data_IF_455663290024
#
_entry.id   IF_455663290024
#
_cell.length_a   1.000
_cell.length_b   1.000
_cell.length_c   1.000
_cell.angle_alpha   90.00
_cell.angle_beta   90.00
_cell.angle_gamma   90.00
#
_symmetry.space_group_name_H-M   'P 1'
#
loop_
_entity.id
_entity.type
_entity.pdbx_description
1 polymer ?
#
# COMPACT_ATOMS: atom_id res chain seq x y z
N UNK A 1 -12.75 -77.61 -39.51
CA UNK A 1 -11.46 -77.98 -39.35
C UNK A 1 -11.01 -76.43 -39.05
N UNK A 2 -11.37 -75.94 -37.84
CA UNK A 2 -11.40 -74.57 -37.13
C UNK A 2 -10.17 -74.23 -35.86
N UNK A 3 -9.04 -73.99 -36.90
CA UNK A 3 -8.03 -73.03 -35.95
C UNK A 3 -8.55 -72.29 -34.87
N UNK A 4 -8.07 -72.63 -33.78
CA UNK A 4 -8.41 -71.55 -32.63
C UNK A 4 -7.06 -70.94 -32.78
N UNK A 5 -7.32 -69.49 -32.59
CA UNK A 5 -6.21 -68.61 -32.22
C UNK A 5 -5.58 -68.66 -31.03
N UNK A 6 -4.58 -68.54 -30.81
CA UNK A 6 -3.92 -69.11 -28.91
C UNK A 6 -3.72 -67.86 -28.61
N UNK A 7 -3.12 -66.55 -28.97
CA UNK A 7 -2.88 -65.19 -29.03
C UNK A 7 -3.67 -64.28 -28.58
N UNK A 8 -4.90 -64.72 -28.45
CA UNK A 8 -6.38 -64.10 -27.56
C UNK A 8 -6.26 -63.60 -26.12
N UNK A 9 -5.43 -64.61 -25.29
CA UNK A 9 -5.51 -64.69 -23.93
C UNK A 9 -3.99 -64.09 -23.20
N UNK A 10 -3.37 -63.55 -24.04
CA UNK A 10 -1.84 -62.91 -23.40
C UNK A 10 -2.12 -61.54 -23.51
N UNK A 11 -2.87 -60.89 -24.31
CA UNK A 11 -2.78 -59.62 -24.31
C UNK A 11 -3.38 -59.16 -23.19
N UNK A 12 -4.69 -59.90 -22.46
CA UNK A 12 -5.28 -59.45 -20.82
C UNK A 12 -4.30 -59.13 -20.07
N UNK A 13 -3.46 -60.05 -19.51
CA UNK A 13 -2.97 -60.16 -18.62
C UNK A 13 -1.69 -59.03 -18.32
N UNK A 14 -1.11 -58.37 -19.54
CA UNK A 14 0.01 -57.65 -19.94
C UNK A 14 -0.49 -56.12 -19.18
N UNK A 15 -1.86 -56.22 -19.45
CA UNK A 15 -2.43 -55.08 -19.22
C UNK A 15 -2.63 -55.01 -17.84
N UNK A 16 -2.78 -55.53 -16.83
CA UNK A 16 -3.30 -55.48 -15.81
C UNK A 16 -2.02 -55.79 -14.48
N UNK A 17 -0.88 -56.15 -15.27
CA UNK A 17 0.58 -55.62 -14.36
C UNK A 17 0.92 -54.35 -14.65
N UNK A 18 1.22 -53.90 -15.22
CA UNK A 18 1.42 -52.20 -15.86
C UNK A 18 0.43 -51.00 -14.99
N UNK A 19 -0.68 -51.28 -14.74
CA UNK A 19 -1.86 -50.34 -13.71
C UNK A 19 -1.49 -50.29 -12.18
N UNK A 20 -0.53 -51.00 -11.64
CA UNK A 20 0.21 -50.58 -10.33
C UNK A 20 1.56 -49.63 -10.65
N UNK A 21 1.60 -49.46 -11.29
CA UNK A 21 3.25 -48.68 -11.37
C UNK A 21 3.09 -47.32 -12.11
N UNK A 22 1.39 -46.89 -12.21
CA UNK A 22 1.20 -45.56 -12.67
C UNK A 22 0.26 -45.07 -10.89
N UNK A 23 0.24 -46.19 -9.82
CA UNK A 23 -0.09 -45.34 -9.05
C UNK A 23 0.56 -44.70 -7.81
N UNK A 24 1.67 -44.88 -8.47
CA UNK A 24 3.16 -44.64 -7.07
C UNK A 24 3.40 -43.16 -7.05
N UNK A 25 2.75 -42.18 -7.65
CA UNK A 25 3.47 -41.02 -7.26
C UNK A 25 2.93 -39.85 -7.60
N UNK A 26 1.30 -39.77 -6.69
CA UNK A 26 -0.05 -38.79 -6.49
C UNK A 26 0.83 -38.16 -5.37
N UNK A 27 1.49 -37.23 -6.10
CA UNK A 27 1.89 -36.50 -4.58
C UNK A 27 0.49 -35.93 -4.19
N UNK A 28 0.36 -36.35 -3.01
CA UNK A 28 -0.55 -35.96 -2.11
C UNK A 28 -0.27 -34.17 -1.80
N UNK A 29 -1.32 -33.34 -2.52
CA UNK A 29 -1.23 -31.92 -2.48
C UNK A 29 -1.52 -31.70 -1.06
N UNK A 30 -0.16 -31.50 0.03
CA UNK A 30 -0.63 -31.42 1.45
C UNK A 30 -1.03 -29.95 1.44
N UNK A 31 -1.90 -29.96 1.28
CA UNK A 31 -2.97 -28.52 1.84
C UNK A 31 -3.17 -28.68 3.30
N UNK A 32 -2.42 -27.18 3.90
CA UNK A 32 -2.60 -26.95 5.21
C UNK A 32 -1.55 -25.76 5.13
N UNK A 33 -1.44 -25.30 6.84
CA UNK A 33 -0.44 -24.56 6.67
C UNK A 33 0.79 -25.18 6.58
N UNK A 34 2.15 -24.46 5.76
CA UNK A 34 3.23 -24.68 5.90
C UNK A 34 4.35 -23.33 6.41
N UNK A 35 5.65 -23.81 6.80
CA UNK A 35 6.08 -22.96 7.49
C UNK A 35 7.48 -22.78 6.76
N UNK A 36 7.82 -21.68 6.39
CA UNK A 36 9.07 -21.27 5.69
C UNK A 36 10.30 -20.14 6.75
N UNK A 37 11.51 -20.92 6.51
CA UNK A 37 12.38 -19.80 6.60
C UNK A 37 13.05 -18.75 5.80
N UNK A 38 12.08 -17.42 6.32
CA UNK A 38 12.10 -16.02 5.40
C UNK A 38 13.08 -15.15 6.31
N UNK A 39 13.86 -14.16 5.61
CA UNK A 39 14.07 -12.83 6.09
C UNK A 39 13.04 -12.49 6.58
N UNK A 40 12.84 -11.67 7.90
CA UNK A 40 11.99 -11.20 8.62
C UNK A 40 12.55 -9.93 9.47
N UNK A 41 11.83 -8.89 9.59
CA UNK A 41 11.60 -7.56 10.30
C UNK A 41 12.02 -8.24 11.22
N UNK A 42 13.10 -8.01 13.14
CA UNK A 42 13.26 -8.48 14.09
C UNK A 42 12.72 -7.22 14.93
N UNK A 43 13.50 -6.11 14.34
CA UNK A 43 13.40 -4.87 14.76
C UNK A 43 13.67 -3.75 14.17
N UNK A 44 13.35 -2.90 14.22
CA UNK A 44 13.66 -1.31 13.05
C UNK A 44 14.83 -1.26 12.21
N UNK A 45 14.87 -1.26 10.73
CA UNK A 45 16.11 -1.58 10.18
C UNK A 45 16.49 -3.07 10.41
N UNK A 46 16.64 -3.86 11.08
CA UNK A 46 17.03 -5.28 11.57
C UNK A 46 16.24 -6.48 10.90
N UNK A 47 16.95 -7.13 9.87
CA UNK A 47 16.44 -8.23 9.15
C UNK A 47 17.40 -10.10 9.67
N UNK A 48 16.21 -10.78 9.91
CA UNK A 48 16.79 -12.19 10.44
C UNK A 48 16.03 -13.24 9.50
N UNK A 49 16.59 -14.52 9.88
CA UNK A 49 15.77 -15.51 9.45
C UNK A 49 14.82 -15.77 10.73
N UNK A 50 13.84 -15.82 10.06
CA UNK A 50 12.74 -15.98 11.12
C UNK A 50 11.39 -17.61 10.34
N UNK A 51 10.84 -18.49 10.99
CA UNK A 51 10.13 -19.34 10.86
C UNK A 51 8.75 -18.91 10.65
N UNK A 52 8.73 -18.63 9.83
CA UNK A 52 7.17 -18.15 8.93
C UNK A 52 5.89 -18.98 8.89
N UNK A 53 5.17 -18.88 9.90
CA UNK A 53 4.11 -20.21 9.21
C UNK A 53 2.58 -19.56 8.04
N UNK A 54 2.63 -20.10 6.56
CA UNK A 54 1.59 -19.40 5.76
C UNK A 54 0.21 -20.46 5.96
N UNK A 55 -0.86 -19.86 6.00
CA UNK A 55 -2.19 -20.83 6.72
C UNK A 55 -3.12 -20.48 5.30
N UNK A 56 -2.94 -19.24 4.34
CA UNK A 56 -4.14 -18.93 3.69
C UNK A 56 -3.38 -19.70 2.30
N UNK A 57 -2.56 -19.99 1.62
CA UNK A 57 -1.22 -21.00 0.78
C UNK A 57 -2.32 -21.98 0.33
N UNK A 58 -2.70 -22.18 -0.33
CA UNK A 58 -3.24 -23.46 -1.28
C UNK A 58 -2.08 -24.39 -1.38
N UNK A 59 -1.24 -24.24 -2.19
CA UNK A 59 -0.41 -24.88 -2.33
C UNK A 59 0.92 -24.63 -1.78
N UNK A 60 2.27 -25.22 -1.57
CA UNK A 60 3.82 -24.60 -1.28
C UNK A 60 4.14 -24.29 -2.40
N UNK A 61 3.92 -24.99 -3.71
CA UNK A 61 4.69 -24.43 -4.85
C UNK A 61 3.88 -23.85 -6.15
N UNK A 62 3.00 -23.62 -5.22
CA UNK A 62 2.53 -22.58 -6.34
C UNK A 62 2.15 -21.12 -5.07
N UNK A 63 2.40 -19.92 -5.41
CA UNK A 63 1.98 -18.99 -4.45
C UNK A 63 0.91 -18.09 -4.79
N UNK A 64 0.00 -18.71 -4.71
CA UNK A 64 -1.89 -18.34 -4.85
C UNK A 64 -2.27 -19.39 -3.84
N UNK A 65 -2.75 -17.53 -3.23
CA UNK A 65 -4.13 -18.57 -1.96
C UNK A 65 -5.17 -17.46 -1.20
N UNK A 66 -5.16 -17.12 -0.83
CA UNK A 66 -6.21 -16.28 -0.26
C UNK A 66 -6.02 -14.78 0.15
N UNK A 67 -5.09 -14.71 0.34
CA UNK A 67 -3.91 -13.43 0.53
C UNK A 67 -3.68 -12.97 -0.46
N UNK A 68 -3.05 -13.63 -1.26
CA UNK A 68 -2.29 -13.03 -2.51
C UNK A 68 -1.82 -13.92 -3.60
N UNK A 69 -1.95 -13.46 -5.19
CA UNK A 69 -1.09 -14.34 -6.17
C UNK A 69 -0.25 -13.61 -6.71
N UNK A 70 0.94 -14.03 -6.58
CA UNK A 70 2.37 -13.56 -6.31
C UNK A 70 2.77 -14.02 -8.16
N UNK A 71 3.24 -13.52 -8.62
CA UNK A 71 3.69 -13.76 -10.28
C UNK A 71 5.18 -13.25 -10.52
N UNK A 72 6.40 -13.97 -11.29
CA UNK A 72 7.22 -13.75 -11.56
C UNK A 72 7.34 -13.15 -12.78
N UNK A 73 8.11 -11.79 -12.60
CA UNK A 73 8.41 -11.44 -14.17
C UNK A 73 7.39 -10.83 -15.38
N UNK A 74 5.75 -10.50 -14.89
CA UNK A 74 5.10 -10.80 -15.71
C UNK A 74 4.88 -9.58 -16.28
N UNK A 75 4.01 -9.70 -17.51
CA UNK A 75 3.89 -8.72 -18.34
C UNK A 75 2.57 -7.64 -18.21
N UNK A 76 2.14 -6.55 -18.25
CA UNK A 76 1.25 -5.64 -18.33
C UNK A 76 0.79 -6.12 -19.91
N UNK A 77 -0.32 -6.90 -19.89
CA UNK A 77 -0.97 -6.97 -21.22
C UNK A 77 -2.47 -6.72 -21.48
N UNK A 78 -2.68 -5.05 -21.94
CA UNK A 78 -3.37 -4.45 -22.05
C UNK A 78 -4.61 -4.41 -20.92
N UNK A 79 -5.65 -5.01 -20.77
CA UNK A 79 -5.98 -4.99 -19.25
C UNK A 79 -5.79 -5.32 -18.35
N UNK A 80 -5.43 -6.21 -18.73
CA UNK A 80 -5.30 -7.92 -17.86
C UNK A 80 -3.85 -7.78 -17.44
N UNK A 81 -4.18 -8.42 -16.30
CA UNK A 81 -2.49 -8.74 -15.45
C UNK A 81 -2.33 -10.24 -15.87
N UNK A 82 -1.83 -10.62 -16.81
CA UNK A 82 -1.70 -12.16 -17.23
C UNK A 82 -0.39 -12.76 -17.13
N UNK A 83 -0.24 -14.17 -16.29
CA UNK A 83 0.55 -14.91 -15.83
C UNK A 83 -0.03 -16.54 -15.20
N UNK A 84 0.93 -16.81 -15.12
CA UNK A 84 1.14 -18.07 -13.93
C UNK A 84 1.45 -17.96 -12.85
N UNK A 85 0.87 -18.14 -11.69
CA UNK A 85 1.10 -17.67 -10.12
C UNK A 85 2.80 -18.56 -9.91
N UNK A 86 3.77 -17.78 -9.54
CA UNK A 86 4.88 -17.84 -9.02
C UNK A 86 5.25 -19.40 -8.33
N UNK A 87 6.18 -20.18 -9.18
CA UNK A 87 6.37 -21.40 -8.89
C UNK A 87 7.34 -21.33 -8.18
N UNK A 88 7.96 -20.75 -6.84
CA UNK A 88 9.49 -21.46 -5.80
C UNK A 88 9.39 -22.60 -6.07
N UNK A 89 11.33 -22.35 -5.77
CA UNK A 89 12.28 -23.41 -5.70
C UNK A 89 12.42 -23.85 -4.47
N UNK A 90 11.61 -24.79 -3.73
CA UNK A 90 11.85 -25.10 -2.42
C UNK A 90 12.80 -26.20 -2.13
N UNK A 91 13.09 -26.22 -0.97
CA UNK A 91 13.70 -27.19 -0.37
C UNK A 91 12.82 -27.30 0.79
N UNK A 92 12.48 -28.90 1.22
CA UNK A 92 11.81 -29.30 2.68
C UNK A 92 13.06 -30.12 3.49
N UNK A 93 12.92 -29.31 4.58
CA UNK A 93 14.11 -29.99 5.73
C UNK A 93 12.52 -30.30 7.03
N UNK A 94 12.57 -30.84 7.88
CA UNK A 94 11.90 -31.31 9.06
C UNK A 94 10.86 -30.42 8.89
N UNK A 95 9.92 -30.49 7.69
CA UNK A 95 8.69 -29.69 7.86
C UNK A 95 8.47 -28.37 7.69
N UNK A 96 9.76 -27.77 7.20
CA UNK A 96 10.41 -26.69 7.08
C UNK A 96 10.63 -26.51 5.70
N UNK A 97 10.04 -25.29 4.64
CA UNK A 97 10.31 -24.63 3.35
C UNK A 97 11.53 -23.96 3.69
N UNK A 98 12.60 -23.90 2.62
CA UNK A 98 13.48 -23.20 2.16
C UNK A 98 13.26 -22.67 0.86
N UNK A 99 13.29 -21.58 1.07
CA UNK A 99 13.46 -21.46 -0.82
C UNK A 99 15.06 -20.92 -0.89
N UNK A 100 14.77 -21.94 -2.02
CA UNK A 100 16.60 -22.27 -2.67
C UNK A 100 17.21 -21.69 -3.95
N UNK A 101 16.37 -20.14 -3.79
CA UNK A 101 16.97 -18.90 -4.95
C UNK A 101 16.62 -17.75 -4.87
N UNK A 102 17.12 -16.85 -4.96
CA UNK A 102 16.73 -15.13 -4.91
C UNK A 102 15.36 -15.05 -5.04
N UNK A 103 14.52 -15.58 -6.24
CA UNK A 103 13.57 -15.33 -6.81
C UNK A 103 12.58 -15.92 -5.89
N UNK A 104 12.71 -17.26 -5.73
CA UNK A 104 11.84 -17.67 -4.13
C UNK A 104 11.62 -16.79 -2.87
N UNK A 105 12.81 -17.03 -2.59
CA UNK A 105 12.99 -16.10 -1.07
C UNK A 105 11.66 -14.78 -1.80
N UNK A 106 12.10 -13.81 -2.64
CA UNK A 106 11.38 -12.51 -2.72
C UNK A 106 10.20 -13.13 -2.93
N UNK A 107 9.46 -14.09 -3.30
CA UNK A 107 8.15 -14.18 -4.06
C UNK A 107 7.34 -14.72 -2.44
N UNK A 108 8.31 -15.84 -1.66
CA UNK A 108 7.57 -16.26 -0.72
C UNK A 108 7.43 -15.08 0.35
N UNK A 109 8.38 -14.33 0.55
CA UNK A 109 8.56 -13.38 1.57
C UNK A 109 7.05 -12.56 1.18
N UNK A 110 7.28 -12.20 0.07
CA UNK A 110 6.21 -10.94 -0.20
C UNK A 110 4.91 -11.51 0.24
N UNK A 111 4.66 -13.05 -0.20
CA UNK A 111 3.31 -13.36 0.23
C UNK A 111 3.23 -13.57 1.34
N UNK A 112 4.20 -13.62 2.34
CA UNK A 112 4.38 -13.93 3.87
C UNK A 112 3.37 -12.31 3.99
N UNK A 113 4.19 -11.07 3.85
CA UNK A 113 3.58 -10.29 3.84
C UNK A 113 2.43 -9.49 3.84
N UNK A 114 1.80 -10.07 2.45
CA UNK A 114 0.36 -9.75 2.02
C UNK A 114 -0.52 -10.71 3.09
N UNK A 115 -0.15 -12.02 3.59
CA UNK A 115 -1.03 -12.73 4.33
C UNK A 115 -1.06 -12.17 5.83
N UNK A 116 0.01 -11.66 6.59
CA UNK A 116 -0.27 -10.84 7.56
C UNK A 116 -0.92 -9.83 7.38
N UNK A 117 -1.11 -8.55 6.22
CA UNK A 117 -2.16 -7.60 6.33
C UNK A 117 -3.46 -8.14 5.80
N UNK A 118 -3.27 -9.16 4.90
CA UNK A 118 -4.87 -9.92 5.44
C UNK A 118 -5.41 -10.28 6.46
N UNK A 119 -4.47 -10.85 7.36
CA UNK A 119 -5.12 -11.05 8.54
C UNK A 119 -5.41 -10.29 9.57
N UNK A 120 -4.73 -9.30 9.46
CA UNK A 120 -4.74 -7.47 10.12
C UNK A 120 -5.87 -6.81 9.94
N UNK A 121 -6.32 -7.00 8.12
CA UNK A 121 -7.41 -6.59 7.56
C UNK A 121 -8.76 -7.45 8.13
N UNK A 122 -8.77 -8.18 8.23
CA UNK A 122 -9.79 -9.30 8.88
C UNK A 122 -9.72 -9.30 10.29
N UNK A 123 -9.15 -9.19 10.86
CA UNK A 123 -9.42 -8.22 13.05
C UNK A 123 -9.42 -7.14 12.47
N UNK A 124 -9.28 -5.77 12.21
CA UNK A 124 -9.96 -4.55 11.61
C UNK A 124 -11.12 -4.77 11.32
N UNK A 125 -11.46 -5.74 10.63
CA UNK A 125 -12.97 -5.91 10.07
C UNK A 125 -13.06 -4.91 8.87
N UNK A 126 -11.98 -4.62 7.69
CA UNK A 126 -12.30 -3.81 6.93
C UNK A 126 -11.43 -4.49 5.68
N UNK A 127 -11.22 -5.96 5.41
CA UNK A 127 -10.91 -6.53 4.33
C UNK A 127 -11.79 -6.20 3.29
N UNK A 128 -12.78 -6.03 3.01
CA UNK A 128 -14.40 -5.77 2.06
C UNK A 128 -13.43 -4.68 1.30
N UNK A 129 -12.39 -3.44 1.80
CA UNK A 129 -12.15 -2.28 1.87
C UNK A 129 -11.29 -2.39 0.07
N UNK A 130 -11.18 -3.44 0.39
CA UNK A 130 -10.15 -4.20 -1.66
C UNK A 130 -10.49 -5.07 -1.97
N UNK A 131 -9.87 -5.70 -3.01
CA UNK A 131 -10.07 -7.19 -3.55
C UNK A 131 -8.96 -7.91 -2.67
N UNK A 132 -9.23 -8.91 -2.37
CA UNK A 132 -8.11 -10.28 -2.00
C UNK A 132 -8.99 -11.78 -2.86
N UNK A 133 -7.46 -12.13 -3.33
CA UNK A 133 -6.31 -12.43 -3.08
C UNK A 133 -6.02 -11.14 -3.71
N UNK A 134 -4.71 -10.70 -3.38
CA UNK A 134 -3.74 -9.31 -4.24
C UNK A 134 -3.21 -9.67 -4.95
N UNK A 135 -3.35 -9.02 -6.15
CA UNK A 135 -2.51 -9.39 -7.45
C UNK A 135 -0.80 -8.71 -6.55
N UNK A 136 0.23 -9.39 -7.24
CA UNK A 136 1.35 -9.00 -6.84
C UNK A 136 3.04 -9.27 -7.68
N UNK A 137 3.13 -8.90 -8.56
CA UNK A 137 4.34 -8.92 -9.44
C UNK A 137 5.37 -9.17 -9.05
N UNK A 138 6.82 -9.98 -9.01
CA UNK A 138 7.94 -9.72 -8.25
C UNK A 138 9.06 -9.40 -9.26
N UNK A 139 10.19 -9.31 -8.67
CA UNK A 139 11.16 -9.06 -9.75
C UNK A 139 10.81 -8.36 -11.38
N UNK A 140 9.97 -7.50 -11.66
CA UNK A 140 9.06 -7.56 -12.66
C UNK A 140 10.09 -6.44 -13.32
N UNK A 141 10.74 -6.38 -14.69
CA UNK A 141 11.74 -5.56 -15.65
C UNK A 141 10.34 -4.84 -16.26
N UNK A 142 10.55 -3.45 -16.19
CA UNK A 142 9.87 -2.63 -16.90
C UNK A 142 10.65 -1.61 -17.32
N UNK A 143 10.09 -0.80 -18.07
CA UNK A 143 10.98 0.41 -18.73
C UNK A 143 10.32 1.47 -18.26
N UNK A 144 10.92 2.41 -17.84
CA UNK A 144 10.56 3.98 -18.07
C UNK A 144 10.83 4.29 -18.71
N UNK A 145 10.51 5.31 -19.55
CA UNK A 145 10.75 6.20 -21.03
C UNK A 145 11.63 7.04 -20.71
N UNK A 146 11.83 7.44 -19.72
CA UNK A 146 13.08 8.41 -19.42
C UNK A 146 14.07 7.96 -18.21
N UNK A 147 13.77 6.68 -17.13
CA UNK A 147 14.52 6.57 -16.42
C UNK A 147 15.46 5.56 -17.35
N UNK A 148 14.60 4.74 -17.92
CA UNK A 148 15.22 3.83 -18.18
C UNK A 148 14.75 2.08 -17.95
N UNK A 149 15.38 1.57 -17.20
CA UNK A 149 14.86 -0.04 -16.53
C UNK A 149 15.04 0.16 -14.89
N UNK A 150 13.70 0.27 -14.65
CA UNK A 150 13.24 0.33 -13.28
C UNK A 150 13.40 -0.65 -12.27
N UNK A 151 14.56 -0.22 -11.19
CA UNK A 151 15.16 -0.97 -10.77
C UNK A 151 14.79 -0.37 -9.33
N UNK A 152 14.63 -0.84 -7.93
CA UNK A 152 14.16 -0.28 -6.44
C UNK A 152 13.34 0.33 -6.29
N UNK A 153 12.19 -0.28 -6.90
CA UNK A 153 11.07 0.67 -6.80
C UNK A 153 9.57 -0.86 -6.38
N UNK A 154 8.43 -0.13 -5.92
CA UNK A 154 7.50 -1.16 -5.59
C UNK A 154 6.38 0.25 -6.39
N UNK A 155 5.12 -0.27 -6.70
CA UNK A 155 3.76 0.36 -7.38
C UNK A 155 2.87 -0.29 -7.35
N UNK A 156 1.73 0.28 -6.75
CA UNK A 156 0.44 -0.27 -7.29
C UNK A 156 -0.03 0.73 -8.29
N UNK A 157 -0.47 0.00 -9.41
CA UNK A 157 -1.23 0.23 -10.39
C UNK A 157 -2.15 -0.15 -10.53
N UNK A 158 -3.66 1.52 -9.83
CA UNK A 158 -5.17 0.91 -9.83
C UNK A 158 -6.02 0.33 -10.64
N UNK A 159 -5.47 0.61 -12.03
CA UNK A 159 -6.51 0.25 -13.52
C UNK A 159 -6.22 -1.31 -13.60
N UNK A 160 -5.23 -2.32 -12.72
CA UNK A 160 -5.06 -3.48 -13.05
C UNK A 160 -5.09 -3.95 -11.48
N UNK A 161 -5.23 -3.25 -10.73
CA UNK A 161 -5.31 -3.89 -8.74
C UNK A 161 -4.30 -4.54 -8.93
N UNK A 162 -3.18 -4.24 -8.85
CA UNK A 162 -1.69 -5.05 -8.73
C UNK A 162 -0.46 -3.98 -8.25
N UNK A 163 -0.03 -5.03 -7.36
CA UNK A 163 1.49 -4.20 -6.77
C UNK A 163 2.62 -5.07 -7.57
N UNK A 164 2.98 -4.09 -8.44
CA UNK A 164 4.56 -4.24 -9.38
C UNK A 164 5.65 -4.25 -7.98
N UNK A 165 6.21 -4.96 -7.89
CA UNK A 165 7.84 -4.59 -7.35
C UNK A 165 8.78 -4.66 -8.55
N UNK A 166 9.86 -3.80 -8.78
CA UNK A 166 10.97 -4.10 -9.36
C UNK A 166 12.15 -4.73 -9.08
N UNK A 167 13.07 -5.19 -10.04
CA UNK A 167 13.77 -5.88 -9.39
C UNK A 167 14.53 -4.83 -8.56
N UNK A 168 15.23 -5.50 -7.57
CA UNK A 168 16.42 -4.77 -6.86
C UNK A 168 18.08 -4.62 -7.16
N UNK A 169 18.43 -3.88 -7.66
CA UNK A 169 19.42 -3.63 -7.67
C UNK A 169 20.64 -2.44 -7.01
N UNK A 170 21.15 -2.70 -6.33
CA UNK A 170 22.36 -1.38 -5.52
C UNK A 170 22.33 -2.22 -4.23
N UNK A 171 22.30 -1.14 -3.17
CA UNK A 171 22.59 -0.75 -1.54
C UNK A 171 20.97 -1.22 -0.89
N UNK A 172 21.20 -1.78 0.37
CA UNK A 172 19.86 -1.93 0.81
C UNK A 172 19.11 -3.21 1.24
N UNK A 173 17.94 -3.85 1.74
CA UNK A 173 17.33 -4.98 0.86
C UNK A 173 16.22 -4.65 -0.35
N UNK A 174 16.30 -5.87 -1.03
CA UNK A 174 15.33 -5.99 -1.91
C UNK A 174 13.91 -5.53 -1.19
N UNK A 175 12.82 -4.59 -2.26
CA UNK A 175 11.73 -4.17 -1.82
C UNK A 175 10.71 -5.26 -1.02
N UNK A 176 10.91 -6.24 -2.05
CA UNK A 176 9.68 -7.40 -2.02
C UNK A 176 9.62 -8.10 -0.52
N UNK A 177 11.43 -8.03 0.31
CA UNK A 177 11.47 -8.24 1.66
C UNK A 177 10.97 -6.80 2.27
N UNK A 178 10.62 -6.01 2.21
CA UNK A 178 10.09 -4.99 3.20
C UNK A 178 9.05 -4.59 3.33
N UNK A 179 8.36 -5.04 3.97
CA UNK A 179 6.97 -5.27 4.59
C UNK A 179 5.99 -4.07 4.85
N UNK A 180 7.35 -2.76 5.02
CA UNK A 180 6.59 -1.69 5.18
C UNK A 180 6.29 -1.28 3.96
N UNK A 181 7.30 -1.44 2.97
CA UNK A 181 7.06 -0.71 1.73
C UNK A 181 5.74 -1.67 0.90
N UNK A 182 5.81 -2.47 0.94
CA UNK A 182 4.52 -3.31 0.69
C UNK A 182 3.55 -2.87 1.10
N UNK A 183 3.17 -2.60 2.12
CA UNK A 183 2.14 -2.22 3.55
C UNK A 183 1.86 -0.86 2.87
N UNK A 184 2.56 0.14 2.64
CA UNK A 184 2.45 1.29 1.70
C UNK A 184 1.72 1.38 0.49
N UNK A 185 2.31 -0.10 -0.50
CA UNK A 185 1.76 -0.06 -1.72
C UNK A 185 0.07 -0.41 -1.81
N UNK A 186 0.11 -1.46 -0.53
CA UNK A 186 -1.36 -1.83 -0.28
C UNK A 186 -2.22 -1.11 0.30
N UNK A 187 -1.97 -0.10 1.17
CA UNK A 187 -2.56 0.85 1.25
C UNK A 187 -3.01 1.56 -0.16
N UNK A 188 -2.34 1.89 -1.49
CA UNK A 188 -2.96 2.64 -2.33
C UNK A 188 -4.34 2.13 -3.28
N UNK A 189 -4.03 0.48 -2.67
CA UNK A 189 -5.39 0.37 -3.35
C UNK A 189 -6.66 0.21 -2.40
N UNK A 190 -6.36 0.87 -1.23
CA UNK A 190 -7.80 1.05 -0.46
C UNK A 190 -8.31 2.60 -0.98
N UNK A 191 -7.27 3.17 -1.05
CA UNK A 191 -7.40 5.07 -1.60
C UNK A 191 -7.93 4.66 -2.86
N UNK A 192 -7.42 4.12 -3.74
CA UNK A 192 -7.90 4.10 -5.09
C UNK A 192 -9.19 3.39 -5.56
N UNK A 193 -9.94 2.39 -4.54
CA UNK A 193 -10.95 1.84 -4.80
C UNK A 193 -12.23 2.85 -3.89
N UNK A 194 -11.25 3.61 -2.77
CA UNK A 194 -12.58 4.21 -2.01
C UNK A 194 -12.68 6.19 -2.50
N UNK A 195 -11.40 6.44 -3.18
CA UNK A 195 -11.62 7.68 -3.71
C UNK A 195 -10.99 8.07 -4.67
N UNK A 196 -9.48 7.58 -5.29
CA UNK A 196 -9.27 8.64 -6.38
C UNK A 196 -9.46 7.55 -7.65
N UNK A 197 -9.98 5.92 -7.99
CA UNK A 197 -10.48 5.29 -8.74
C UNK A 197 -11.92 5.76 -8.93
N UNK A 198 -13.20 6.39 -8.46
CA UNK A 198 -14.19 7.00 -8.39
C UNK A 198 -14.03 8.67 -8.92
N UNK A 199 -13.19 9.61 -8.35
CA UNK A 199 -12.46 10.35 -9.30
C UNK A 199 -12.11 10.62 -10.77
N UNK A 200 -11.26 9.28 -11.02
CA UNK A 200 -10.59 8.93 -12.03
C UNK A 200 -11.78 8.72 -13.21
N UNK A 201 -13.33 7.93 -12.26
CA UNK A 201 -14.02 8.03 -13.81
C UNK A 201 -14.88 8.98 -13.84
N UNK A 202 -14.78 9.74 -13.12
CA UNK A 202 -15.80 11.14 -13.17
C UNK A 202 -15.54 12.05 -13.64
N UNK A 203 -13.93 12.11 -13.37
CA UNK A 203 -13.15 12.88 -14.32
C UNK A 203 -12.76 12.39 -15.04
N UNK A 204 -12.83 11.48 -16.25
CA UNK A 204 -11.98 11.10 -17.17
C UNK A 204 -11.21 11.86 -17.67
N UNK A 205 -9.59 11.91 -16.92
CA UNK A 205 -8.67 12.72 -17.34
C UNK A 205 -7.99 12.04 -18.89
N UNK A 206 -8.20 13.22 -19.98
CA UNK A 206 -7.64 12.75 -20.90
C UNK A 206 -5.79 12.43 -20.59
N UNK A 207 -5.62 10.90 -21.10
CA UNK A 207 -4.77 10.85 -20.06
C UNK A 207 -2.80 11.36 -20.39
N UNK A 208 -3.11 12.30 -18.95
CA UNK A 208 -1.80 12.78 -18.87
C UNK A 208 -1.17 13.30 -17.50
N UNK A 209 -2.08 13.20 -16.41
CA UNK A 209 -1.75 13.40 -15.06
C UNK A 209 -1.80 11.83 -14.47
N UNK A 210 -0.87 11.23 -14.50
CA UNK A 210 -0.64 9.37 -14.04
C UNK A 210 -0.79 9.93 -12.63
N UNK A 211 -1.74 9.82 -11.51
CA UNK A 211 -1.99 10.29 -9.79
C UNK A 211 -0.64 9.24 -9.44
N UNK A 212 -0.20 8.04 -9.93
CA UNK A 212 0.48 7.04 -9.75
C UNK A 212 1.36 6.78 -10.17
N UNK A 213 2.42 7.53 -10.88
CA UNK A 213 3.64 7.13 -11.49
C UNK A 213 4.83 7.46 -10.54
N UNK A 214 5.95 6.64 -10.57
CA UNK A 214 6.75 6.58 -9.34
C UNK A 214 8.19 7.61 -9.55
N UNK A 215 8.35 8.22 -8.14
CA UNK A 215 8.96 9.11 -7.98
C UNK A 215 10.21 8.73 -7.49
N UNK A 216 10.86 7.52 -7.47
CA UNK A 216 11.93 6.41 -6.68
C UNK A 216 13.02 5.90 -7.20
N UNK A 217 13.39 6.52 -8.95
CA UNK A 217 14.78 6.11 -9.64
C UNK A 217 15.43 7.27 -9.87
N UNK A 218 15.49 8.29 -8.52
CA UNK A 218 16.84 9.57 -8.56
C UNK A 218 16.73 9.84 -10.12
N UNK A 219 15.71 10.08 -10.89
CA UNK A 219 15.98 11.19 -12.16
C UNK A 219 14.39 12.30 -11.38
N UNK A 220 15.16 13.45 -11.60
CA UNK A 220 14.12 14.00 -12.00
C UNK A 220 12.97 13.91 -13.76
N UNK A 221 12.24 14.40 -13.87
CA UNK A 221 12.34 14.75 -15.43
C UNK A 221 11.14 13.40 -15.80
N UNK A 222 9.55 12.88 -15.07
CA UNK A 222 8.47 12.94 -16.05
C UNK A 222 7.46 13.24 -16.11
N UNK A 223 6.95 14.13 -14.98
CA UNK A 223 5.52 14.86 -15.36
C UNK A 223 5.81 15.74 -16.38
N UNK A 224 7.61 16.19 -16.72
CA UNK A 224 7.61 17.13 -17.65
C UNK A 224 7.49 17.08 -18.96
N UNK A 225 6.95 15.80 -19.84
CA UNK A 225 6.48 15.29 -21.03
C UNK A 225 5.11 15.59 -20.71
N UNK A 226 4.86 15.17 -19.74
CA UNK A 226 3.09 14.86 -20.11
C UNK A 226 2.51 16.38 -19.88
N UNK A 227 3.19 17.54 -19.09
CA UNK A 227 3.06 18.99 -19.14
C UNK A 227 3.37 19.79 -20.44
N UNK A 228 4.69 19.29 -20.83
CA UNK A 228 5.17 19.96 -22.01
C UNK A 228 4.79 19.39 -23.50
N UNK A 229 3.61 18.19 -23.51
CA UNK A 229 2.80 17.58 -24.71
C UNK A 229 1.21 18.76 -24.19
N UNK A 230 0.99 18.55 -22.78
CA UNK A 230 -0.44 19.25 -22.56
C UNK A 230 -0.45 20.78 -23.54
N UNK A 231 1.42 21.90 -23.02
CA UNK A 231 1.23 22.89 -23.45
C UNK A 231 1.66 22.89 -24.92
N UNK A 232 2.52 21.96 -25.30
CA UNK A 232 2.37 21.95 -27.25
C UNK A 232 1.20 21.65 -27.71
N UNK A 233 -0.29 21.13 -27.38
CA UNK A 233 -1.08 20.20 -28.36
C UNK A 233 -2.28 21.66 -27.43
N UNK A 234 -2.97 22.43 -26.87
CA UNK A 234 -3.29 22.93 -26.24
C UNK A 234 -2.95 24.93 -26.41
N UNK A 235 -2.90 25.50 -27.71
CA UNK A 235 -2.69 26.85 -27.49
C UNK A 235 -4.50 27.20 -27.68
N UNK A 236 -5.08 26.25 -27.83
CA UNK A 236 -6.53 26.78 -27.05
C UNK A 236 -7.34 26.77 -25.72
N UNK A 237 -8.09 27.63 -25.49
CA UNK A 237 -8.43 27.70 -24.26
C UNK A 237 -8.87 26.32 -22.71
N UNK A 238 -8.68 25.17 -23.34
CA UNK A 238 -9.27 23.96 -22.68
C UNK A 238 -8.07 23.72 -22.01
N UNK A 239 -7.28 24.68 -21.11
CA UNK A 239 -6.55 24.24 -20.10
C UNK A 239 -7.44 23.81 -18.74
N UNK A 240 -6.71 22.54 -17.83
CA UNK A 240 -7.66 22.33 -16.87
C UNK A 240 -7.65 22.78 -16.01
N UNK A 241 -9.02 23.59 -15.32
CA UNK A 241 -9.07 24.72 -14.22
C UNK A 241 -8.03 24.18 -13.30
N UNK A 242 -7.39 25.72 -12.93
CA UNK A 242 -6.73 25.81 -11.86
C UNK A 242 -6.69 24.88 -10.75
N UNK A 243 -8.38 24.97 -10.44
CA UNK A 243 -8.87 24.23 -9.15
C UNK A 243 -8.65 22.29 -9.58
N UNK A 244 -8.25 21.92 -10.44
CA UNK A 244 -8.66 20.56 -11.01
C UNK A 244 -7.22 20.29 -10.90
N UNK A 245 -6.09 21.04 -11.02
CA UNK A 245 -4.81 20.45 -10.81
C UNK A 245 -4.31 20.46 -9.05
N UNK A 246 -4.70 21.57 -8.80
CA UNK A 246 -4.97 21.90 -6.84
C UNK A 246 -4.97 20.16 -6.33
N UNK A 247 -6.74 20.05 -7.01
CA UNK A 247 -7.25 19.12 -6.07
C UNK A 247 -6.44 17.92 -6.29
N UNK A 248 -5.78 17.23 -7.49
CA UNK A 248 -4.83 16.27 -7.66
C UNK A 248 -4.01 16.16 -6.82
N UNK A 249 -3.15 17.59 -6.59
CA UNK A 249 -1.79 17.37 -5.51
C UNK A 249 -2.50 17.22 -4.11
N UNK A 250 -3.60 17.62 -3.83
CA UNK A 250 -4.48 17.30 -2.48
C UNK A 250 -4.55 15.73 -2.53
N UNK A 251 -5.12 15.49 -3.31
CA UNK A 251 -5.30 13.87 -3.00
C UNK A 251 -4.36 12.80 -3.23
N UNK A 252 -3.18 13.40 -3.85
CA UNK A 252 -1.71 12.36 -4.12
C UNK A 252 -1.09 12.58 -2.49
N UNK A 253 -0.90 13.94 -2.38
CA UNK A 253 -0.69 14.05 -0.81
C UNK A 253 -1.52 13.19 0.31
N UNK A 254 -2.54 13.36 0.13
CA UNK A 254 -3.57 12.50 1.25
C UNK A 254 -3.16 10.74 1.10
N UNK A 255 -3.35 10.93 -0.51
CA UNK A 255 -3.13 8.98 -0.41
C UNK A 255 -1.69 8.65 0.20
N UNK A 256 -0.74 9.05 -0.82
CA UNK A 256 0.82 9.35 0.13
C UNK A 256 0.97 9.10 1.40
N UNK A 257 0.55 10.18 1.99
CA UNK A 257 0.76 10.51 4.08
C UNK A 257 0.10 9.30 4.58
N UNK A 258 -1.31 9.09 4.25
CA UNK A 258 -1.78 7.56 4.45
C UNK A 258 -1.04 6.16 3.99
N UNK A 259 -0.44 6.14 3.11
CA UNK A 259 0.24 4.81 2.40
C UNK A 259 1.34 5.02 3.44
N UNK A 260 2.10 5.95 3.62
CA UNK A 260 3.11 6.12 4.77
C UNK A 260 2.86 5.97 6.45
N UNK A 261 1.91 6.35 6.85
CA UNK A 261 1.33 6.04 7.84
C UNK A 261 0.77 4.35 7.91
N UNK A 262 0.44 3.92 7.03
CA UNK A 262 0.07 2.24 6.91
C UNK A 262 1.76 1.41 6.71
N UNK A 263 2.54 2.30 6.06
CA UNK A 263 3.87 1.28 5.94
C UNK A 263 4.72 1.26 7.46
N UNK A 264 4.29 2.13 8.15
CA UNK A 264 4.71 2.33 9.65
C UNK A 264 4.17 1.57 10.86
N UNK A 265 2.68 1.53 10.74
CA UNK A 265 1.64 0.89 10.95
C UNK A 265 2.32 -0.98 10.77
N UNK A 266 2.42 -1.05 10.32
CA UNK A 266 3.08 -2.52 9.56
C UNK A 266 4.15 -2.91 10.38
N UNK A 267 5.39 -2.00 9.80
CA UNK A 267 6.50 -2.41 10.60
C UNK A 267 6.92 -1.53 11.64
N UNK A 268 6.46 -0.96 12.04
CA UNK A 268 6.82 -0.58 13.02
C UNK A 268 7.85 0.22 13.49
N UNK A 269 8.50 1.11 12.14
CA UNK A 269 9.50 1.70 11.97
C UNK A 269 9.48 2.97 11.05
N UNK A 270 9.78 3.93 12.17
CA UNK A 270 9.87 5.36 11.64
C UNK A 270 10.19 5.80 10.30
N UNK A 271 11.30 4.88 9.39
CA UNK A 271 12.58 4.90 8.37
C UNK A 271 12.34 3.49 7.76
N UNK A 272 11.02 2.99 8.12
CA UNK A 272 11.10 1.64 7.01
C UNK A 272 11.49 1.62 5.55
N UNK A 273 11.27 2.89 4.70
CA UNK A 273 11.48 2.88 3.33
C UNK A 273 13.23 2.81 3.63
N UNK A 274 14.25 3.02 4.49
CA UNK A 274 15.29 3.24 4.82
C UNK A 274 16.43 2.21 4.27
N UNK A 275 15.60 1.41 4.61
CA UNK A 275 16.04 -0.55 4.64
C UNK A 275 16.80 -0.50 3.07
N UNK A 276 15.35 -0.29 2.00
CA UNK A 276 15.23 -0.17 0.51
C UNK A 276 16.03 0.58 -0.18
N UNK A 277 15.91 1.94 0.30
CA UNK A 277 15.93 2.83 -0.46
C UNK A 277 16.89 4.22 0.86
N UNK A 278 18.34 3.88 0.55
CA UNK A 278 18.95 4.84 1.60
C UNK A 278 18.72 6.39 1.08
N UNK A 279 18.89 6.55 0.32
CA UNK A 279 18.27 8.28 -0.27
C UNK A 279 17.39 9.00 0.31
N UNK A 280 15.99 8.27 0.34
CA UNK A 280 15.00 8.72 1.13
C UNK A 280 14.97 8.85 2.44
N UNK A 281 15.34 8.25 2.90
CA UNK A 281 15.54 8.57 4.49
C UNK A 281 15.71 9.75 5.00
N UNK A 282 16.10 10.48 4.51
CA UNK A 282 16.29 11.70 5.53
C UNK A 282 14.88 12.47 4.91
N UNK A 283 14.34 12.42 4.16
CA UNK A 283 13.15 13.22 4.31
C UNK A 283 11.90 12.82 4.35
N UNK A 284 11.87 11.26 4.09
CA UNK A 284 10.60 10.07 4.23
C UNK A 284 10.84 9.49 5.47
N UNK A 285 11.36 10.01 6.82
CA UNK A 285 10.69 9.77 8.12
C UNK A 285 9.70 10.45 8.65
N UNK A 286 8.94 9.39 8.85
CA UNK A 286 7.36 9.11 9.22
C UNK A 286 7.28 9.92 10.54
N UNK A 287 8.71 10.16 11.26
CA UNK A 287 8.46 10.84 12.60
C UNK A 287 9.37 12.20 12.12
N UNK A 288 9.26 13.26 12.88
CA UNK A 288 9.58 14.53 12.85
C UNK A 288 8.76 15.56 12.68
N UNK A 289 9.00 16.82 12.18
CA UNK A 289 8.40 18.11 12.39
C UNK A 289 7.69 18.33 11.28
N UNK A 290 6.15 18.30 11.37
CA UNK A 290 5.16 18.81 10.08
C UNK A 290 5.24 20.79 10.61
N UNK A 291 4.68 21.36 8.98
CA UNK A 291 4.38 22.48 9.81
C UNK A 291 2.84 22.72 9.67
N UNK A 292 2.53 24.05 9.97
CA UNK A 292 0.64 23.90 9.73
C UNK A 292 0.47 23.44 8.87
N UNK A 293 -0.87 23.11 8.44
CA UNK A 293 -1.94 22.30 7.69
C UNK A 293 -1.75 23.98 6.90
N UNK A 294 -1.51 23.43 5.64
CA UNK A 294 -1.47 24.79 4.43
C UNK A 294 -2.87 25.30 3.89
N UNK A 295 -3.46 26.57 4.01
CA UNK A 295 -4.64 26.84 3.55
C UNK A 295 -4.51 26.68 1.99
N UNK A 296 -5.89 26.73 1.87
CA UNK A 296 -5.81 26.70 0.49
C UNK A 296 -5.13 27.89 -0.45
N UNK A 297 -5.06 28.95 -0.34
CA UNK A 297 -4.32 30.25 -0.82
C UNK A 297 -3.03 29.70 -0.50
N UNK A 298 -2.47 29.47 0.26
CA UNK A 298 -1.02 29.23 0.70
C UNK A 298 -0.19 28.15 -0.33
N UNK A 299 -1.29 27.09 -0.38
CA UNK A 299 -0.96 25.65 -1.14
C UNK A 299 -1.01 26.16 -2.77
N UNK A 300 -2.23 27.13 -3.18
CA UNK A 300 -2.08 27.51 -4.51
C UNK A 300 -1.43 28.68 -5.10
N UNK A 301 -0.49 29.60 -4.40
CA UNK A 301 0.60 30.42 -4.49
C UNK A 301 1.73 29.74 -4.77
N UNK A 302 2.17 28.36 -4.34
CA UNK A 302 3.17 27.72 -4.10
C UNK A 302 2.99 26.70 -5.28
N UNK A 303 1.65 26.19 -5.89
CA UNK A 303 1.43 25.50 -6.88
C UNK A 303 1.59 26.09 -8.21
N UNK A 304 1.08 27.68 -8.14
CA UNK A 304 0.82 28.36 -9.11
C UNK A 304 1.86 29.44 -9.98
N UNK A 305 3.25 29.04 -8.50
CA UNK A 305 4.25 30.73 -8.39
C UNK A 305 5.66 29.95 -8.98
N UNK A 306 5.14 28.61 -9.70
CA UNK A 306 6.76 28.06 -10.10
C UNK A 306 6.87 27.79 -11.33
N UNK A 307 7.92 27.99 -11.70
CA UNK A 307 8.17 27.87 -13.25
C UNK A 307 8.97 26.52 -13.70
N UNK A 308 9.01 25.45 -12.67
CA UNK A 308 8.95 24.39 -13.00
C UNK A 308 8.13 23.48 -12.47
N UNK A 309 7.37 23.51 -12.70
CA UNK A 309 6.20 22.53 -12.46
C UNK A 309 5.77 21.38 -11.60
N UNK A 310 6.78 20.25 -12.26
CA UNK A 310 6.13 18.96 -12.49
C UNK A 310 6.92 18.07 -11.46
N UNK A 311 8.14 18.30 -11.45
CA UNK A 311 8.74 17.70 -10.34
C UNK A 311 8.53 18.49 -9.50
N UNK A 312 8.14 19.64 -9.26
CA UNK A 312 8.05 20.15 -7.79
C UNK A 312 6.82 19.93 -7.49
N UNK A 313 5.92 19.76 -7.91
CA UNK A 313 4.21 19.25 -7.65
C UNK A 313 4.53 17.66 -6.97
N UNK A 314 5.21 16.56 -7.76
CA UNK A 314 5.57 15.21 -7.25
C UNK A 314 5.90 15.41 -5.82
N UNK A 315 7.17 15.96 -5.87
CA UNK A 315 8.37 16.02 -4.85
C UNK A 315 7.21 16.78 -3.25
N UNK A 316 6.66 17.68 -3.63
CA UNK A 316 5.79 18.25 -3.26
C UNK A 316 4.43 17.51 -2.33
N UNK A 317 3.99 16.77 -3.60
CA UNK A 317 2.72 15.71 -2.46
C UNK A 317 3.46 14.69 -1.77
N UNK A 318 4.73 14.05 -2.04
CA UNK A 318 5.37 13.42 -1.23
C UNK A 318 5.32 14.04 0.28
N UNK A 319 6.43 15.48 0.04
CA UNK A 319 6.65 16.04 1.36
C UNK A 319 5.38 16.48 2.19
N UNK A 320 4.18 16.51 1.49
CA UNK A 320 2.68 16.97 2.32
C UNK A 320 2.49 16.06 2.96
N UNK A 321 2.34 14.75 2.15
CA UNK A 321 2.34 13.30 2.64
C UNK A 321 2.94 12.81 3.75
N UNK A 322 4.12 12.98 3.60
CA UNK A 322 4.86 13.01 4.83
C UNK A 322 4.83 14.01 6.68
N UNK A 323 4.47 14.69 6.48
CA UNK A 323 3.39 15.65 6.98
C UNK A 323 2.16 15.09 7.65
N UNK A 324 1.35 14.53 6.61
CA UNK A 324 0.14 14.26 6.81
C UNK A 324 -0.10 12.85 7.75
N UNK A 325 1.11 12.11 7.47
CA UNK A 325 1.48 11.12 8.84
C UNK A 325 2.00 10.94 10.09
N UNK A 326 3.08 12.37 9.42
CA UNK A 326 3.62 12.97 11.08
C UNK A 326 2.25 13.46 11.90
N UNK A 327 1.54 14.33 11.51
CA UNK A 327 0.17 14.68 11.65
C UNK A 327 -0.33 13.47 12.84
N UNK A 328 -0.43 12.33 12.06
CA UNK A 328 -1.41 11.29 12.40
C UNK A 328 -0.56 10.60 14.11
N UNK A 329 0.63 10.48 13.34
CA UNK A 329 1.50 10.09 14.87
C UNK A 329 1.69 11.03 15.61
N UNK A 330 1.46 12.12 15.65
CA UNK A 330 1.45 12.84 16.91
C UNK A 330 -0.48 12.75 17.48
N UNK A 331 -1.12 12.72 16.51
CA UNK A 331 -2.48 12.84 16.92
C UNK A 331 -2.99 11.52 17.39
N UNK A 332 -2.07 10.69 17.26
CA UNK A 332 -2.02 9.21 18.25
C UNK A 332 -1.06 9.60 19.35
N UNK A 333 -0.19 10.09 19.61
CA UNK A 333 0.66 10.18 20.97
C UNK A 333 -0.35 10.80 21.75
N UNK A 334 -0.72 11.98 20.88
CA UNK A 334 -1.57 13.07 21.91
C UNK A 334 -3.51 12.50 22.78
N UNK A 335 -3.62 11.61 21.86
CA UNK A 335 -5.11 10.85 22.56
C UNK A 335 -4.84 9.83 22.98
N UNK A 336 -3.75 8.66 23.00
CA UNK A 336 -3.76 7.73 23.26
C UNK A 336 -4.02 6.56 22.56
N UNK A 337 -4.84 6.89 21.42
CA UNK A 337 -5.30 5.61 20.70
C UNK A 337 -4.22 4.64 19.88
N UNK A 338 -5.02 3.57 19.84
CA UNK A 338 -4.19 2.47 19.34
C UNK A 338 -3.91 2.68 17.96
N UNK A 339 -3.01 2.02 17.22
CA UNK A 339 -2.34 1.96 16.24
C UNK A 339 -3.73 1.59 15.28
N UNK A 340 -4.13 0.77 15.82
CA UNK A 340 -5.37 -0.75 15.37
C UNK A 340 -6.63 0.60 14.99
N UNK A 341 -6.71 1.72 16.10
CA UNK A 341 -8.31 1.89 16.00
C UNK A 341 -8.10 3.38 14.85
N UNK A 342 -6.85 3.70 14.80
CA UNK A 342 -6.49 4.69 14.20
C UNK A 342 -6.45 4.27 13.04
N UNK A 343 -6.13 2.88 12.04
CA UNK A 343 -5.97 2.14 10.99
C UNK A 343 -7.35 1.77 10.49
N UNK A 344 -8.13 0.97 11.67
CA UNK A 344 -9.88 1.02 11.64
C UNK A 344 -10.57 2.12 10.92
N UNK A 345 -9.86 2.75 11.88
CA UNK A 345 -10.77 4.47 11.70
C UNK A 345 -10.92 4.96 9.98
N UNK A 346 -9.48 4.97 9.47
CA UNK A 346 -9.00 5.57 8.28
C UNK A 346 -9.86 4.82 6.85
N UNK A 347 -9.73 3.48 7.11
CA UNK A 347 -9.72 2.59 6.67
C UNK A 347 -11.78 2.39 6.62
N UNK A 348 -12.50 2.52 7.44
CA UNK A 348 -13.70 2.37 7.27
C UNK A 348 -13.82 4.06 6.58
N UNK A 349 -13.47 5.06 6.65
CA UNK A 349 -14.25 6.19 6.72
C UNK A 349 -13.81 6.78 5.24
N UNK A 350 -12.84 5.93 4.69
CA UNK A 350 -12.53 6.14 3.00
C UNK A 350 -13.58 6.52 2.11
N UNK A 351 -14.72 5.69 2.29
CA UNK A 351 -15.78 5.65 0.93
C UNK A 351 -16.49 7.31 1.62
N UNK A 352 -16.62 7.42 2.61
CA UNK A 352 -17.24 8.96 3.07
C UNK A 352 -16.27 10.04 2.12
N UNK A 353 -14.55 9.80 2.80
CA UNK A 353 -14.44 10.56 2.16
C UNK A 353 -14.00 10.87 0.69
N UNK A 354 -14.27 9.81 0.19
CA UNK A 354 -14.51 9.69 -1.78
C UNK A 354 -15.93 10.45 -2.19
N UNK A 355 -16.94 10.67 -1.26
CA UNK A 355 -18.01 11.13 -1.57
C UNK A 355 -18.16 12.48 -1.41
N UNK A 356 -17.43 13.29 -0.67
CA UNK A 356 -17.32 14.43 -0.25
C UNK A 356 -15.98 14.98 -1.47
N UNK A 357 -15.12 14.51 -1.47
CA UNK A 357 -14.54 14.46 -2.97
C UNK A 357 -14.99 15.01 -3.97
N UNK A 358 -15.76 13.85 -4.35
CA UNK A 358 -16.48 14.17 -5.45
C UNK A 358 -17.69 15.15 -5.51
N UNK A 359 -18.16 15.24 -4.08
CA UNK A 359 -19.61 16.33 -4.26
C UNK A 359 -18.40 17.92 -4.28
N UNK A 360 -17.27 17.85 -3.58
CA UNK A 360 -16.85 19.44 -3.94
C UNK A 360 -16.06 19.73 -4.96
N UNK A 361 -15.56 18.57 -5.69
CA UNK A 361 -14.97 18.58 -6.97
C UNK A 361 -16.04 19.16 -8.36
N UNK A 362 -17.55 18.41 -7.77
CA UNK A 362 -18.67 19.01 -8.72
C UNK A 362 -19.05 19.77 -8.67
N UNK A 363 -18.80 20.87 -7.25
CA UNK A 363 -19.10 22.18 -7.28
C UNK A 363 -17.91 23.33 -8.17
N UNK A 364 -16.62 22.62 -8.64
CA UNK A 364 -15.19 23.29 -8.88
C UNK A 364 -14.58 23.78 -7.21
N UNK A 365 -14.44 23.31 -6.38
CA UNK A 365 -14.17 23.98 -5.32
C UNK A 365 -12.88 22.69 -5.05
N UNK A 366 -11.72 23.93 -4.80
CA UNK A 366 -10.72 23.64 -4.02
C UNK A 366 -10.82 22.96 -2.96
N UNK A 367 -10.15 21.64 -2.42
CA UNK A 367 -10.20 20.41 -1.31
C UNK A 367 -9.43 20.80 -0.47
N UNK A 368 -10.05 21.67 1.31
CA UNK A 368 -9.50 22.09 2.60
C UNK A 368 -8.00 21.14 2.46
N UNK A 369 -6.99 21.22 2.79
CA UNK A 369 -5.97 20.11 2.75
C UNK A 369 -6.30 19.08 4.13
N UNK A 370 -7.15 19.86 5.42
CA UNK A 370 -7.47 19.35 6.30
C UNK A 370 -8.71 18.13 6.17
N UNK A 371 -9.42 18.65 5.12
CA UNK A 371 -10.88 18.06 5.31
C UNK A 371 -10.67 15.90 4.68
N UNK A 372 -9.51 15.75 4.94
CA UNK A 372 -9.34 14.11 5.07
C UNK A 372 -9.17 14.09 6.83
N UNK A 373 -8.46 14.02 7.31
CA UNK A 373 -8.99 14.25 8.96
C UNK A 373 -10.29 14.42 9.63
N UNK A 374 -11.18 15.51 9.01
CA UNK A 374 -12.57 15.72 9.40
C UNK A 374 -13.15 14.38 9.08
N UNK A 375 -13.11 13.69 8.19
CA UNK A 375 -13.91 13.20 7.64
C UNK A 375 -13.33 11.53 8.25
N UNK A 376 -12.02 11.59 8.27
CA UNK A 376 -11.59 10.10 8.60
C UNK A 376 -11.28 9.99 10.38
N UNK A 377 -11.17 10.95 11.42
CA UNK A 377 -11.47 11.00 12.53
C UNK A 377 -12.90 11.46 13.18
N UNK A 378 -13.95 11.40 12.44
CA UNK A 378 -15.23 12.18 13.04
C UNK A 378 -16.18 11.36 13.14
N UNK A 379 -15.93 10.29 13.35
CA UNK A 379 -16.69 9.37 14.12
C UNK A 379 -16.08 8.42 15.41
N UNK A 380 -16.41 9.93 16.02
CA UNK A 380 -15.50 10.09 17.47
C UNK A 380 -16.10 9.43 18.63
N UNK A 381 -17.56 9.16 18.10
CA UNK A 381 -18.45 8.34 19.24
C UNK A 381 -17.45 6.92 19.24
N UNK A 382 -16.68 6.02 18.66
CA UNK A 382 -16.23 4.59 18.37
C UNK A 382 -14.51 5.09 18.84
N UNK A 383 -13.86 6.20 18.87
CA UNK A 383 -12.53 6.85 19.20
C UNK A 383 -12.79 7.21 20.31
N UNK A 384 -13.52 7.89 21.11
CA UNK A 384 -13.27 8.64 22.85
C UNK A 384 -13.97 7.03 23.66
N UNK A 385 -14.53 6.09 23.04
CA UNK A 385 -14.81 4.75 24.22
C UNK A 385 -13.65 4.15 24.34
N UNK A 386 -12.65 4.84 23.47
CA UNK A 386 -11.39 3.68 24.30
C UNK A 386 -10.68 4.72 24.63
N UNK A 387 -10.26 6.00 24.87
CA UNK A 387 -9.40 6.96 24.84
C UNK A 387 -9.60 7.76 26.43
N UNK A 388 -11.00 8.01 26.61
CA UNK A 388 -11.41 8.61 27.60
C UNK A 388 -11.13 10.24 27.40
N UNK A 389 -10.77 10.28 26.02
CA UNK A 389 -10.38 12.14 25.94
C UNK A 389 -11.22 12.65 24.77
N UNK A 390 -11.38 14.07 25.11
CA UNK A 390 -12.13 14.95 23.91
C UNK A 390 -11.65 15.06 22.59
N UNK A 391 -11.34 14.28 21.94
CA UNK A 391 -10.19 14.13 20.70
C UNK A 391 -10.70 15.70 20.08
N UNK A 392 -11.93 16.30 20.17
CA UNK A 392 -12.45 17.52 19.70
C UNK A 392 -11.84 18.53 19.65
N UNK A 393 -10.93 18.88 21.62
CA UNK A 393 -10.18 20.14 21.83
C UNK A 393 -8.74 20.14 21.27
N UNK A 394 -8.06 19.16 20.72
CA UNK A 394 -6.93 18.98 20.35
C UNK A 394 -6.79 19.75 18.47
N UNK A 395 -7.80 18.41 18.02
CA UNK A 395 -7.82 19.19 16.63
C UNK A 395 -8.69 20.84 15.92
N UNK A 396 -9.57 20.96 16.83
CA UNK A 396 -10.31 22.60 16.51
C UNK A 396 -9.42 23.22 16.93
N UNK A 397 -8.64 23.74 18.31
CA UNK A 397 -7.88 24.57 18.86
C UNK A 397 -6.58 25.03 17.78
N UNK A 398 -6.30 24.10 16.53
CA UNK A 398 -5.41 24.51 15.67
C UNK A 398 -5.47 25.43 14.58
N UNK A 399 -6.49 25.80 14.58
CA UNK A 399 -7.09 26.75 13.89
C UNK A 399 -6.83 28.42 14.38
N UNK A 400 -6.71 28.92 15.42
CA UNK A 400 -6.90 29.77 15.95
C UNK A 400 -6.49 30.74 17.35
N UNK A 401 -6.06 29.85 18.24
CA UNK A 401 -5.57 30.21 19.47
C UNK A 401 -4.98 31.46 20.02
N UNK A 402 -4.72 32.68 20.81
CA UNK A 402 -4.13 32.92 21.33
C UNK A 402 -3.55 32.71 22.92
N UNK A 403 -2.21 32.72 22.93
CA UNK A 403 -1.54 32.45 24.22
C UNK A 403 -2.20 32.31 25.64
N UNK A 404 -3.49 33.28 25.46
CA UNK A 404 -4.07 33.72 27.37
C UNK A 404 -4.76 32.84 27.34
N UNK A 405 -5.57 32.52 26.04
CA UNK A 405 -6.81 31.35 26.24
C UNK A 405 -6.27 30.19 26.61
N UNK A 406 -4.96 29.55 26.08
CA UNK A 406 -4.08 28.27 26.18
C UNK A 406 -4.10 28.18 28.01
N UNK A 407 -3.72 29.20 28.85
CA UNK A 407 -3.43 29.05 30.00
C UNK A 407 -4.84 28.82 31.05
N UNK A 408 -5.57 29.29 30.88
CA UNK A 408 -7.00 29.41 31.16
C UNK A 408 -7.79 27.97 31.03
N UNK A 409 -7.84 27.25 29.60
CA UNK A 409 -7.84 25.74 29.71
C UNK A 409 -6.69 24.82 30.45
N UNK A 410 -5.68 25.41 30.48
CA UNK A 410 -4.74 24.00 31.23
C UNK A 410 -5.37 24.67 33.05
N UNK A 411 -5.73 25.43 33.24
CA UNK A 411 -6.57 25.95 34.76
C UNK A 411 -7.53 24.79 35.14
N UNK A 412 -8.54 24.68 33.68
CA UNK A 412 -10.24 23.81 33.72
C UNK A 412 -9.77 22.47 34.15
N UNK A 413 -8.62 21.71 33.02
CA UNK A 413 -8.18 20.87 33.06
C UNK A 413 -7.85 20.25 34.80
N UNK A 414 -6.65 21.25 35.34
CA UNK A 414 -6.38 20.74 36.58
C UNK A 414 -7.64 21.18 37.30
N UNK A 415 -8.76 21.72 37.38
CA UNK A 415 -9.68 21.76 38.30
C UNK A 415 -11.17 20.48 38.28
N UNK A 416 -10.88 20.08 37.27
CA UNK A 416 -11.68 19.05 36.96
C UNK A 416 -11.04 17.69 38.03
N UNK A 417 -10.09 17.39 38.47
CA UNK A 417 -9.69 16.47 39.54
C UNK A 417 -9.45 15.39 38.69
N UNK A 418 -8.06 14.15 39.24
CA UNK A 418 -8.37 13.05 39.46
C UNK A 418 -9.44 12.46 39.31
N UNK A 419 -10.07 11.73 37.92
CA UNK A 419 -10.79 10.83 37.83
C UNK A 419 -10.49 9.84 38.64
N UNK A 420 -11.26 9.79 40.19
CA UNK A 420 -11.81 8.59 40.83
C UNK A 420 -12.86 7.04 40.23
N UNK A 421 -12.35 6.81 39.21
CA UNK A 421 -13.22 5.41 39.05
C UNK A 421 -12.86 4.92 40.14
N UNK A 422 -14.32 4.42 40.59
CA UNK A 422 -14.21 3.44 42.08
C UNK A 422 -14.44 1.83 41.07
N UNK A 423 -14.17 1.57 42.41
CA UNK A 423 -13.63 -0.06 42.05
C UNK A 423 -15.58 -0.96 41.39
N UNK A 424 -15.63 -1.79 40.47
CA UNK A 424 -16.08 -2.63 39.97
C UNK A 424 -15.16 -3.58 39.00
#
# INVERSE_FOLDING_TARGET
MLLRDPMGQLRGWLLWLLIPFLAGCWANSRSGPSTYLLPWANEPGHYSLQEITLTTLDDPYQLSGQAAKIYFGSELNGRNFDGEPARPRLLEQSGVFYPADRASILAVTAYAHYEHMFKKDQELGVSAGVGWPRQVSVDSEYLDENLGMVTRNAEYIGIYDVTRVAPHSGDGIPVALNGGVLAHENFHAYFDKAVSGPVRRTYPFRPKINLYWPALNGGPLNELWLASQWKSDHTNDDDPDEWLLYNLLVLRAWDEGLADYFGYFYAKDPQFMAASFKEVAPFRSVEGFYPPIPSIESLSEKFYGVDDPDCIKVCQSYTYGTFNTRFLLDFQKSTGLSDEAIARSIKLNLPRLGKQVLEAMARGEHLPFGMVWDVLLSDESKLANESGCPVIEYYFNWKQVPRSEKNRWAQLCKSLGPWSGSDG
#
